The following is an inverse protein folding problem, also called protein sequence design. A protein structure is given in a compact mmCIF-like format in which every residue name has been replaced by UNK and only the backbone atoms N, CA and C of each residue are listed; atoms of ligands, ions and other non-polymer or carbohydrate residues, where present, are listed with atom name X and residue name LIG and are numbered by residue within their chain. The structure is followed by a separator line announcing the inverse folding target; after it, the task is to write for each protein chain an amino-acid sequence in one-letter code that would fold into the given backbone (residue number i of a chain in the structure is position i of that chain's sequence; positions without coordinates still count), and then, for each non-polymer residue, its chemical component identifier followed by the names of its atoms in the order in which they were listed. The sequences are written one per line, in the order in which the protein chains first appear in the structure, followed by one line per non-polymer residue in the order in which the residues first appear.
data_IF_709774542598
#
_entry.id   IF_709774542598
#
_cell.length_a   1.000
_cell.length_b   1.000
_cell.length_c   1.000
_cell.angle_alpha   90.00
_cell.angle_beta   90.00
_cell.angle_gamma   90.00
#
_symmetry.space_group_name_H-M   'P 1'
#
loop_
_entity.id
_entity.type
_entity.pdbx_description
1 polymer ?
#
# COMPACT_ATOMS: atom_id res chain seq x y z
N UNK A 1 6.08 13.00 32.90
CA UNK A 1 5.60 13.21 31.34
C UNK A 1 6.58 12.97 30.58
N UNK A 2 5.79 11.91 30.01
CA UNK A 2 6.59 11.45 28.75
C UNK A 2 6.36 12.24 27.44
N UNK A 3 7.53 12.30 26.81
CA UNK A 3 7.79 13.52 25.96
C UNK A 3 7.02 12.79 24.78
N UNK A 4 5.86 13.90 23.88
CA UNK A 4 4.64 13.43 22.99
C UNK A 4 5.78 12.69 22.01
N UNK A 5 5.18 11.94 21.58
CA UNK A 5 5.97 11.38 20.06
C UNK A 5 6.06 12.60 19.41
N UNK A 6 7.01 12.64 18.50
CA UNK A 6 7.10 13.73 17.07
C UNK A 6 6.30 13.02 16.24
N UNK A 7 5.68 13.20 15.24
CA UNK A 7 5.36 12.64 15.01
C UNK A 7 5.64 11.73 13.41
N UNK A 8 6.56 12.64 12.98
CA UNK A 8 7.53 13.20 11.72
C UNK A 8 8.61 13.67 11.92
N UNK A 9 9.76 12.35 11.62
CA UNK A 9 10.93 12.48 11.66
C UNK A 9 11.84 12.25 10.63
N UNK A 10 13.20 13.01 10.18
CA UNK A 10 13.86 12.17 9.11
C UNK A 10 14.50 11.15 9.98
N UNK A 11 14.51 9.80 9.47
CA UNK A 11 15.31 8.73 9.42
C UNK A 11 16.74 8.82 9.35
N UNK A 12 17.36 7.85 9.79
CA UNK A 12 18.67 7.88 9.54
C UNK A 12 18.88 7.42 8.15
N UNK A 13 19.85 7.62 7.37
CA UNK A 13 20.26 7.80 6.01
C UNK A 13 20.24 5.98 5.55
N UNK A 14 20.22 5.27 6.66
CA UNK A 14 20.56 3.86 6.72
C UNK A 14 18.90 2.92 6.89
N UNK A 15 18.56 3.81 7.45
CA UNK A 15 16.74 3.59 7.88
C UNK A 15 16.32 3.88 6.55
N UNK A 16 16.45 5.00 6.56
CA UNK A 16 15.53 5.23 5.16
C UNK A 16 16.21 4.50 3.75
N UNK A 17 17.42 4.30 3.49
CA UNK A 17 17.73 3.14 2.06
C UNK A 17 16.70 2.15 2.61
N UNK A 18 16.75 1.59 3.74
CA UNK A 18 15.98 0.16 3.41
C UNK A 18 14.17 0.51 4.08
N UNK A 19 14.06 1.73 4.23
CA UNK A 19 12.83 1.66 4.25
C UNK A 19 12.08 1.71 3.13
N UNK A 20 12.84 3.13 1.93
CA UNK A 20 12.39 2.94 0.54
C UNK A 20 12.80 1.86 -0.15
N UNK A 21 13.84 0.71 0.29
CA UNK A 21 14.11 -0.63 -0.57
C UNK A 21 12.59 -1.49 -0.16
N UNK A 22 12.17 -1.30 0.73
CA UNK A 22 10.58 -1.70 1.58
C UNK A 22 9.59 -1.38 0.70
N UNK A 23 9.76 -0.08 0.84
CA UNK A 23 8.64 0.72 -0.46
C UNK A 23 8.90 0.37 -1.91
N UNK A 24 9.59 0.11 -2.56
CA UNK A 24 10.06 0.05 -3.89
C UNK A 24 9.43 -1.42 -3.41
N UNK A 25 10.28 -2.64 -3.19
CA UNK A 25 9.45 -4.05 -2.95
C UNK A 25 7.45 -4.08 -3.12
N UNK A 26 7.36 -3.66 -2.41
CA UNK A 26 5.68 -2.95 -1.97
C UNK A 26 5.39 -2.32 -3.44
N UNK A 27 5.71 -1.20 -4.26
CA UNK A 27 5.35 -0.82 -5.66
C UNK A 27 5.88 -2.06 -6.44
N UNK A 28 7.18 -2.68 -6.88
CA UNK A 28 7.28 -4.04 -7.33
C UNK A 28 6.13 -4.95 -7.65
N UNK A 29 5.72 -5.32 -5.94
CA UNK A 29 4.89 -6.91 -6.04
C UNK A 29 2.88 -6.05 -6.37
N UNK A 30 3.01 -4.75 -5.86
CA UNK A 30 1.35 -3.88 -5.97
C UNK A 30 1.41 -4.03 -7.80
N UNK A 31 2.58 -3.22 -8.26
CA UNK A 31 2.17 -3.72 -10.19
C UNK A 31 2.29 -4.88 -10.74
N UNK A 32 3.10 -5.86 -10.03
CA UNK A 32 2.64 -7.47 -10.41
C UNK A 32 1.17 -7.98 -10.70
N UNK A 33 1.04 -7.88 -9.03
CA UNK A 33 -0.09 -8.30 -8.63
C UNK A 33 -1.17 -7.83 -9.19
N UNK A 34 -1.21 -6.35 -9.13
CA UNK A 34 -2.67 -5.31 -9.60
C UNK A 34 -2.92 -6.01 -10.95
N UNK A 35 -1.45 -5.43 -11.48
CA UNK A 35 -1.71 -5.51 -12.79
C UNK A 35 -1.61 -6.81 -13.47
N UNK A 36 -1.46 -7.73 -12.95
CA UNK A 36 -1.49 -9.67 -13.24
C UNK A 36 -2.95 -9.58 -12.99
N UNK A 37 -3.41 -9.03 -12.03
CA UNK A 37 -5.01 -9.35 -12.09
C UNK A 37 -5.94 -8.64 -13.09
N UNK A 38 -5.85 -7.37 -13.37
CA UNK A 38 -6.34 -6.19 -14.35
C UNK A 38 -5.87 -7.30 -15.51
N UNK A 39 -4.47 -7.82 -16.41
CA UNK A 39 -4.42 -8.53 -17.41
C UNK A 39 -5.66 -9.89 -17.71
N UNK A 40 -5.41 -10.67 -16.49
CA UNK A 40 -5.98 -11.88 -16.34
C UNK A 40 -7.81 -11.45 -16.70
N UNK A 41 -8.26 -10.35 -15.66
CA UNK A 41 -9.74 -9.83 -16.21
C UNK A 41 -10.56 -9.32 -17.05
N UNK A 42 -9.18 -8.68 -17.94
CA UNK A 42 -9.49 -8.54 -19.46
C UNK A 42 -9.84 -9.26 -20.53
N UNK A 43 -9.49 -10.75 -20.28
CA UNK A 43 -9.98 -11.47 -20.93
C UNK A 43 -11.42 -12.18 -20.59
N UNK A 44 -11.91 -11.84 -19.29
CA UNK A 44 -13.27 -12.17 -19.05
C UNK A 44 -14.36 -11.17 -19.87
N UNK A 45 -15.56 -11.67 -20.02
CA UNK A 45 -16.73 -11.46 -20.88
C UNK A 45 -17.88 -10.74 -20.27
N UNK A 46 -17.73 -9.76 -19.67
CA UNK A 46 -19.19 -9.06 -18.90
C UNK A 46 -18.65 -9.10 -17.27
N UNK A 47 -19.39 -8.67 -16.63
CA UNK A 47 -18.36 -8.50 -14.91
C UNK A 47 -19.96 -7.90 -14.07
N UNK A 48 -19.66 -8.06 -13.14
CA UNK A 48 -21.14 -8.15 -11.39
C UNK A 48 -21.44 -6.17 -12.20
N UNK A 49 -22.08 -5.64 -11.52
CA UNK A 49 -23.05 -4.83 -11.37
C UNK A 49 -23.24 -4.67 -10.08
N UNK A 50 -22.92 -3.70 -9.24
CA UNK A 50 -23.17 -3.32 -7.55
C UNK A 50 -23.37 -2.19 -7.55
N UNK A 51 -23.51 -1.30 -8.45
CA UNK A 51 -24.00 0.14 -8.48
C UNK A 51 -25.66 -0.20 -7.36
N UNK A 52 -25.77 0.63 -6.25
CA UNK A 52 -26.70 1.37 -6.04
C UNK A 52 -27.57 2.34 -6.50
N UNK A 53 -29.07 2.07 -6.26
CA UNK A 53 -29.91 3.12 -7.23
C UNK A 53 -29.83 4.47 -7.20
N UNK A 54 -29.19 4.40 -5.32
CA UNK A 54 -29.39 6.19 -5.01
C UNK A 54 -27.35 6.73 -6.24
N UNK A 55 -26.95 5.84 -6.16
CA UNK A 55 -25.69 6.32 -6.57
C UNK A 55 -25.93 7.11 -7.52
N UNK A 56 -26.45 7.20 -8.41
CA UNK A 56 -27.02 8.15 -9.45
C UNK A 56 -27.55 9.64 -9.59
N UNK A 57 -27.74 9.53 -8.07
CA UNK A 57 -27.59 10.86 -7.70
C UNK A 57 -26.37 11.71 -7.28
N UNK A 58 -25.24 11.21 -6.72
CA UNK A 58 -23.97 11.61 -6.53
C UNK A 58 -23.38 12.28 -8.09
N UNK A 59 -23.11 13.71 -7.58
CA UNK A 59 -22.59 14.78 -8.37
C UNK A 59 -21.28 14.13 -8.70
N UNK A 60 -21.04 14.54 -10.24
CA UNK A 60 -19.88 14.10 -10.76
C UNK A 60 -18.39 15.55 -10.42
N UNK A 61 -17.62 15.52 -9.60
CA UNK A 61 -16.87 16.28 -9.41
C UNK A 61 -15.01 16.33 -9.46
N UNK A 62 -14.76 16.37 -10.72
CA UNK A 62 -13.62 16.57 -11.00
C UNK A 62 -12.40 16.99 -10.54
N UNK A 63 -12.40 17.78 -9.53
CA UNK A 63 -11.95 18.55 -8.58
C UNK A 63 -11.56 17.44 -7.67
N UNK A 64 -11.77 16.37 -7.02
CA UNK A 64 -12.19 15.42 -6.61
C UNK A 64 -10.85 14.46 -6.82
N UNK A 65 -10.13 14.61 -7.60
CA UNK A 65 -9.21 14.22 -8.64
C UNK A 65 -7.78 14.03 -8.03
N UNK A 66 -7.91 15.39 -7.18
CA UNK A 66 -6.62 15.77 -6.70
C UNK A 66 -6.67 15.42 -4.95
N UNK A 67 -7.61 14.91 -4.78
CA UNK A 67 -7.76 14.65 -3.05
C UNK A 67 -7.32 12.99 -3.43
N UNK A 68 -8.45 11.94 -4.84
CA UNK A 68 -7.85 10.65 -5.07
C UNK A 68 -6.58 10.43 -4.69
N UNK A 69 -5.34 11.34 -5.78
CA UNK A 69 -4.42 10.66 -6.18
C UNK A 69 -3.53 11.31 -4.89
N UNK A 70 -3.91 12.16 -3.77
CA UNK A 70 -3.48 12.53 -2.45
C UNK A 70 -3.10 11.19 -1.27
N UNK A 71 -3.83 10.10 -1.82
CA UNK A 71 -3.39 8.47 -1.29
C UNK A 71 -2.02 7.85 -1.77
N UNK A 72 -1.54 8.67 -2.78
CA UNK A 72 0.36 8.46 -2.87
C UNK A 72 0.53 8.82 -2.27
N UNK A 73 0.27 10.49 -1.58
CA UNK A 73 1.14 11.35 -1.11
C UNK A 73 1.10 10.47 0.40
N UNK A 74 -0.02 9.81 0.83
CA UNK A 74 -0.31 9.57 2.31
C UNK A 74 0.25 8.41 2.21
N UNK A 75 0.66 7.28 1.29
CA UNK A 75 1.66 6.45 1.61
C UNK A 75 3.07 6.86 1.33
N UNK A 76 3.36 8.15 0.81
CA UNK A 76 4.65 8.25 0.93
C UNK A 76 4.98 8.79 1.93
N UNK A 77 4.44 9.31 2.84
CA UNK A 77 4.39 9.44 4.20
C UNK A 77 4.61 8.62 5.58
N UNK A 78 4.92 7.61 5.34
CA UNK A 78 5.31 6.23 5.98
C UNK A 78 6.63 6.69 5.95
N UNK A 79 7.78 7.58 4.75
CA UNK A 79 8.89 7.17 4.92
C UNK A 79 9.53 7.63 5.89
N UNK A 80 8.48 9.23 6.71
CA UNK A 80 8.74 9.83 7.47
C UNK A 80 8.09 10.05 8.56
N UNK A 81 6.81 8.66 8.97
CA UNK A 81 6.09 8.07 9.97
C UNK A 81 6.84 7.11 10.60
N UNK A 82 7.45 6.69 9.90
CA UNK A 82 8.06 5.45 10.32
C UNK A 82 9.79 5.57 10.47
N UNK A 83 10.42 5.83 11.55
CA UNK A 83 11.84 5.96 11.82
C UNK A 83 12.52 5.02 11.10
N UNK A 84 12.06 3.44 11.61
CA UNK A 84 12.87 2.36 11.51
C UNK A 84 12.16 1.54 10.69
N UNK A 85 13.10 0.77 9.68
CA UNK A 85 12.16 -0.30 8.62
C UNK A 85 11.70 -1.47 9.59
N UNK A 86 11.65 -1.69 10.69
CA UNK A 86 11.01 -2.34 11.49
C UNK A 86 9.46 -2.16 11.49
N UNK A 87 9.51 -1.04 12.30
CA UNK A 87 8.20 -0.17 12.46
C UNK A 87 7.05 -0.23 10.84
N UNK A 88 7.72 -0.10 9.82
CA UNK A 88 6.98 0.32 8.58
C UNK A 88 6.62 -0.99 7.83
N UNK A 89 7.09 -2.80 8.65
CA UNK A 89 6.89 -4.02 8.32
C UNK A 89 5.51 -4.43 8.38
N UNK A 90 5.04 -4.10 9.38
CA UNK A 90 3.73 -4.60 9.62
C UNK A 90 2.80 -3.50 8.64
N UNK A 91 3.17 -2.38 8.06
CA UNK A 91 2.24 -1.81 7.52
C UNK A 91 2.76 -1.90 5.88
N UNK A 92 3.88 -2.02 5.61
CA UNK A 92 4.12 -2.84 4.08
C UNK A 92 3.82 -4.20 4.30
N UNK A 93 3.44 -5.15 5.04
CA UNK A 93 2.48 -6.50 5.26
C UNK A 93 1.21 -6.47 4.81
N UNK A 94 0.64 -5.29 6.00
CA UNK A 94 -0.65 -5.19 5.53
C UNK A 94 -1.02 -4.90 4.01
N UNK A 95 -0.33 -3.59 3.57
CA UNK A 95 -0.37 -3.52 2.31
C UNK A 95 -0.29 -4.72 0.70
N UNK A 96 0.49 -5.89 1.19
CA UNK A 96 0.87 -6.87 0.91
C UNK A 96 -0.37 -7.46 0.46
N UNK A 97 -0.54 -7.46 2.12
CA UNK A 97 -2.23 -8.90 1.98
C UNK A 97 -3.26 -8.02 1.35
N UNK A 98 -3.54 -6.83 1.63
CA UNK A 98 -4.93 -6.26 0.93
C UNK A 98 -4.55 -6.55 -0.60
N UNK A 99 -3.46 -5.87 -0.85
CA UNK A 99 -3.35 -6.10 -2.48
C UNK A 99 -3.96 -7.80 -3.27
N UNK A 100 -2.97 -8.44 -2.66
CA UNK A 100 -3.87 -9.91 -2.64
C UNK A 100 -4.69 -10.73 -2.72
N UNK A 101 -5.46 -10.33 -1.31
CA UNK A 101 -6.80 -10.35 -1.02
C UNK A 101 -7.71 -10.14 -2.22
N UNK A 102 -7.33 -8.37 -2.10
CA UNK A 102 -8.33 -7.96 -3.60
C UNK A 102 -7.94 -8.36 -4.95
N UNK A 103 -6.92 -8.63 -5.56
CA UNK A 103 -6.57 -9.46 -6.73
C UNK A 103 -7.48 -10.45 -6.84
N UNK A 104 -7.68 -11.95 -5.74
CA UNK A 104 -8.11 -12.63 -5.66
C UNK A 104 -9.71 -12.25 -5.98
N UNK A 105 -10.22 -11.20 -5.27
CA UNK A 105 -11.54 -10.55 -5.41
C UNK A 105 -12.11 -10.59 -7.21
N UNK A 106 -11.16 -9.49 -7.57
CA UNK A 106 -11.14 -9.35 -8.83
C UNK A 106 -11.15 -9.88 -10.13
N UNK A 107 -10.35 -11.38 -9.47
CA UNK A 107 -10.95 -12.50 -10.59
C UNK A 107 -11.62 -13.16 -10.13
N UNK A 108 -12.01 -13.56 -9.23
CA UNK A 108 -13.57 -13.98 -8.46
C UNK A 108 -14.62 -13.25 -8.91
N UNK A 109 -14.59 -12.08 -8.62
CA UNK A 109 -15.94 -11.18 -9.18
C UNK A 109 -15.61 -10.07 -9.79
N UNK A 110 -15.13 -9.96 -10.89
CA UNK A 110 -14.96 -9.05 -11.86
C UNK A 110 -16.80 -7.69 -11.92
N UNK A 111 -16.06 -6.78 -11.51
CA UNK A 111 -17.06 -5.87 -11.47
C UNK A 111 -16.78 -4.58 -12.73
N UNK A 112 -18.10 -4.20 -13.18
CA UNK A 112 -17.94 -3.37 -14.17
C UNK A 112 -18.31 -1.96 -13.61
N UNK A 113 -17.50 -0.74 -13.91
CA UNK A 113 -18.48 0.55 -13.47
C UNK A 113 -19.31 0.87 -14.14
N UNK A 114 -20.97 0.99 -13.62
CA UNK A 114 -21.84 1.69 -13.91
C UNK A 114 -22.07 3.18 -14.87
N UNK A 115 -20.88 3.70 -14.52
CA UNK A 115 -20.77 5.45 -15.03
C UNK A 115 -20.67 5.36 -16.43
N UNK A 116 -21.26 6.05 -17.14
CA UNK A 116 -20.61 6.28 -18.47
C UNK A 116 -19.23 6.87 -18.74
N UNK A 117 -18.42 6.46 -19.60
CA UNK A 117 -16.89 7.33 -20.17
C UNK A 117 -17.23 8.83 -20.03
N UNK A 118 -16.13 9.64 -19.54
CA UNK A 118 -16.53 11.34 -18.92
C UNK A 118 -15.19 11.36 -19.93
N UNK A 119 -15.06 12.79 -20.70
CA UNK A 119 -14.22 13.73 -21.20
C UNK A 119 -14.29 14.40 -19.81
N UNK A 120 -13.14 14.93 -19.37
CA UNK A 120 -12.77 16.42 -18.55
C UNK A 120 -12.09 17.05 -19.31
N UNK A 121 -12.45 18.22 -19.54
CA UNK A 121 -12.07 19.48 -19.91
C UNK A 121 -11.05 20.52 -18.86
N UNK A 122 -10.46 21.82 -19.16
CA UNK A 122 -10.04 22.78 -18.45
C UNK A 122 -9.28 22.49 -17.65
N UNK A 123 -9.26 22.99 -16.07
CA UNK A 123 -7.97 22.88 -14.86
C UNK A 123 -7.63 21.80 -14.07
N UNK A 124 -8.73 20.74 -14.13
CA UNK A 124 -8.73 19.22 -13.53
C UNK A 124 -8.74 18.45 -14.41
N UNK A 125 -8.49 18.09 -15.75
CA UNK A 125 -8.23 17.76 -17.11
C UNK A 125 -7.20 16.78 -16.75
N UNK A 126 -5.98 17.03 -16.62
CA UNK A 126 -4.74 16.52 -16.29
C UNK A 126 -4.65 16.21 -15.38
N UNK A 127 -5.50 16.37 -13.92
CA UNK A 127 -5.46 15.44 -12.50
C UNK A 127 -6.10 14.28 -12.63
N UNK A 128 -7.46 14.59 -13.46
CA UNK A 128 -8.34 13.62 -13.55
C UNK A 128 -8.10 12.20 -14.58
N UNK A 129 -7.01 12.94 -15.68
CA UNK A 129 -6.26 11.60 -16.15
C UNK A 129 -5.64 10.87 -15.58
N UNK A 130 -4.74 11.68 -14.68
CA UNK A 130 -3.78 10.99 -13.82
C UNK A 130 -4.37 9.67 -13.22
N UNK A 131 -5.31 10.20 -12.74
CA UNK A 131 -6.39 9.29 -11.30
C UNK A 131 -7.42 8.19 -12.61
N UNK A 132 -7.35 8.64 -13.84
CA UNK A 132 -7.91 7.34 -14.49
C UNK A 132 -6.94 7.02 -14.48
N UNK A 133 -6.26 6.90 -15.65
CA UNK A 133 -5.15 6.50 -15.67
C UNK A 133 -4.08 5.05 -14.70
N UNK A 134 -3.91 5.75 -13.68
CA UNK A 134 -4.04 4.74 -12.14
C UNK A 134 -5.03 4.05 -12.05
N UNK A 135 -5.76 3.77 -11.99
CA UNK A 135 -7.53 2.96 -11.86
C UNK A 135 -7.40 2.12 -13.12
N UNK A 136 -7.08 0.71 -12.71
CA UNK A 136 -6.93 0.26 -14.12
C UNK A 136 -8.56 -0.83 -14.08
N UNK A 137 -8.90 -1.08 -15.34
CA UNK A 137 -9.95 -1.80 -15.55
C UNK A 137 -10.70 -3.04 -15.10
N UNK A 138 -11.68 -3.18 -14.36
CA UNK A 138 -12.36 -4.44 -13.47
C UNK A 138 -11.14 -4.41 -12.23
N UNK A 139 -10.91 -4.01 -12.04
CA UNK A 139 -9.85 -4.08 -10.82
C UNK A 139 -11.07 -2.97 -9.43
N UNK A 140 -12.33 -3.23 -9.05
CA UNK A 140 -13.04 -2.43 -8.52
C UNK A 140 -13.40 -2.94 -7.23
N UNK A 141 -13.54 -4.01 -6.98
CA UNK A 141 -13.73 -4.60 -5.33
C UNK A 141 -12.70 -5.35 -5.08
N UNK A 142 -12.79 -4.98 -3.71
CA UNK A 142 -12.44 -3.89 -3.10
C UNK A 142 -11.83 -2.41 -3.60
N UNK A 143 -12.39 -1.23 -3.49
CA UNK A 143 -11.36 -0.49 -3.48
C UNK A 143 -9.79 -0.62 -2.57
N UNK A 144 -8.99 -0.37 -3.67
CA UNK A 144 -7.61 -0.55 -2.59
C UNK A 144 -6.77 1.12 -2.31
N UNK A 145 -7.64 1.98 -3.13
CA UNK A 145 -7.48 3.23 -2.48
C UNK A 145 -8.13 3.34 -1.16
N UNK A 146 -9.51 2.98 -0.95
CA UNK A 146 -9.72 3.00 0.11
C UNK A 146 -9.72 2.26 1.24
N UNK A 147 -8.43 1.01 1.08
CA UNK A 147 -8.05 0.07 2.04
C UNK A 147 -6.68 0.70 2.32
N UNK A 148 -5.66 1.24 1.52
CA UNK A 148 -4.44 1.92 1.79
C UNK A 148 -4.74 3.57 2.24
N UNK A 149 -5.37 3.67 2.13
CA UNK A 149 -6.05 5.35 2.81
C UNK A 149 -6.44 5.19 4.44
N UNK A 150 -6.97 4.02 4.69
CA UNK A 150 -7.55 3.55 6.32
C UNK A 150 -6.70 2.74 6.88
N UNK A 151 -5.92 1.92 6.18
CA UNK A 151 -4.48 1.36 6.41
C UNK A 151 -3.85 2.30 6.84
N UNK A 152 -3.16 3.21 6.44
CA UNK A 152 -2.61 4.28 6.29
C UNK A 152 -2.88 5.19 7.53
N UNK A 153 -4.05 5.69 7.92
CA UNK A 153 -4.60 6.44 8.55
C UNK A 153 -4.33 5.76 10.42
N UNK A 154 -4.99 4.30 9.98
CA UNK A 154 -4.65 3.19 10.90
C UNK A 154 -3.43 3.29 11.75
N UNK A 155 -2.87 3.06 11.13
CA UNK A 155 -1.08 2.76 11.27
C UNK A 155 -0.12 4.24 11.72
N UNK A 156 -0.76 5.61 11.19
CA UNK A 156 0.02 6.96 11.96
C UNK A 156 -1.17 7.07 13.29
N UNK A 157 -2.60 6.86 13.15
CA UNK A 157 -2.79 7.46 14.84
C UNK A 157 -2.25 6.49 15.53
N UNK A 158 -1.66 5.57 15.69
CA UNK A 158 -0.96 4.73 16.65
C UNK A 158 0.03 5.81 17.20
N UNK A 159 1.32 6.47 16.17
CA UNK A 159 1.93 7.08 16.64
C UNK A 159 1.68 9.07 16.38
N UNK A 160 0.20 9.55 16.34
CA UNK A 160 -0.25 10.69 16.41
C UNK A 160 -0.86 10.99 17.56
N UNK A 161 -1.17 12.56 18.22
CA UNK A 161 -1.54 12.66 19.38
C UNK A 161 -3.36 13.01 18.47
N UNK A 162 -3.90 13.36 19.17
CA UNK A 162 -5.44 13.03 19.07
C UNK A 162 -6.04 13.95 18.16
N UNK A 163 -5.48 15.25 17.74
CA UNK A 163 -5.35 15.83 16.82
C UNK A 163 -4.76 15.02 15.05
N UNK A 164 -3.94 14.57 15.33
CA UNK A 164 -3.38 13.93 14.16
C UNK A 164 -4.14 12.76 13.91
N UNK A 165 -4.71 11.99 15.06
CA UNK A 165 -5.63 10.91 14.68
C UNK A 165 -6.98 11.26 14.07
N UNK A 166 -7.40 12.73 14.32
CA UNK A 166 -8.56 12.92 13.49
C UNK A 166 -7.89 13.43 12.09
N UNK A 167 -6.76 14.04 11.74
CA UNK A 167 -6.99 14.72 10.70
C UNK A 167 -6.54 13.27 9.70
N UNK A 168 -5.55 12.43 10.03
CA UNK A 168 -5.36 11.30 9.12
C UNK A 168 -7.14 10.42 8.75
N UNK A 169 -7.67 10.09 10.33
CA UNK A 169 -9.03 9.74 9.79
C UNK A 169 -10.08 10.52 8.92
N UNK A 170 -10.06 11.88 8.56
CA UNK A 170 -10.71 12.55 8.00
C UNK A 170 -9.96 12.80 6.32
N UNK A 171 -8.61 12.78 6.07
CA UNK A 171 -7.98 12.54 5.44
C UNK A 171 -8.44 11.06 4.55
N UNK A 172 -8.34 9.88 4.78
CA UNK A 172 -8.30 8.58 4.55
C UNK A 172 -10.25 8.65 4.19
N UNK A 173 -11.20 9.44 4.99
CA UNK A 173 -12.13 9.59 4.64
C UNK A 173 -12.96 10.93 3.02
N UNK A 174 -11.76 11.25 3.13
CA UNK A 174 -11.92 12.58 2.38
C UNK A 174 -11.43 11.78 1.11
N UNK A 175 -10.34 10.57 0.67
CA UNK A 175 -10.41 10.00 -0.24
C UNK A 175 -11.17 8.85 -0.83
N UNK A 176 -11.67 8.12 0.89
CA UNK A 176 -13.28 7.37 0.09
C UNK A 176 -14.58 8.19 -0.39
N UNK A 177 -14.57 9.16 -0.36
CA UNK A 177 -15.35 10.04 -0.49
C UNK A 177 -14.81 10.70 -2.15
N UNK A 178 -13.75 11.35 -2.44
CA UNK A 178 -13.21 11.15 -3.98
C UNK A 178 -13.59 10.18 -4.53
N UNK A 179 -13.19 8.81 -4.58
CA UNK A 179 -13.49 7.67 -5.03
C UNK A 179 -14.82 7.71 -5.81
N UNK A 180 -15.75 8.51 -4.88
CA UNK A 180 -17.31 7.77 -5.73
C UNK A 180 -17.15 8.98 -6.55
N UNK A 181 -17.04 10.10 -5.59
CA UNK A 181 -16.89 11.90 -6.40
C UNK A 181 -16.99 11.99 -7.91
N UNK A 182 -15.63 11.42 -8.21
CA UNK A 182 -15.09 10.81 -9.55
C UNK A 182 -15.44 9.81 -10.11
N UNK A 183 -16.56 9.15 -9.68
CA UNK A 183 -16.90 8.31 -10.66
C UNK A 183 -16.23 7.10 -10.38
N UNK A 184 -14.89 6.59 -9.58
CA UNK A 184 -14.23 5.47 -9.93
C UNK A 184 -14.81 4.51 -9.29
N UNK A 185 -15.54 4.99 -8.22
CA UNK A 185 -15.54 3.26 -7.31
C UNK A 185 -17.41 3.14 -6.91
N UNK A 186 -17.68 2.14 -6.66
CA UNK A 186 -19.82 2.14 -5.91
C UNK A 186 -18.98 2.12 -4.84
N UNK A 187 -20.47 2.23 -3.81
CA UNK A 187 -20.30 2.52 -2.24
C UNK A 187 -20.12 1.15 -1.86
N UNK A 188 -20.02 -0.22 -2.66
CA UNK A 188 -19.75 -1.32 -2.28
C UNK A 188 -18.02 -1.41 -2.40
N UNK A 189 -17.80 -1.23 -2.90
CA UNK A 189 -16.17 -0.84 -3.40
C UNK A 189 -15.58 -0.50 -1.86
N UNK A 190 -16.04 1.02 -1.93
CA UNK A 190 -15.86 1.68 -0.63
C UNK A 190 -15.89 0.68 0.28
N UNK A 191 -16.90 0.37 1.26
CA UNK A 191 -17.19 -0.39 2.05
C UNK A 191 -16.53 -1.46 2.05
N UNK A 192 -16.39 -2.33 1.24
CA UNK A 192 -15.65 -3.94 0.84
C UNK A 192 -13.97 -3.35 1.24
N UNK A 193 -13.53 -1.83 0.63
CA UNK A 193 -12.15 -1.94 0.87
C UNK A 193 -11.49 -1.19 2.09
N UNK A 194 -12.47 -0.17 3.03
CA UNK A 194 -12.51 -0.12 4.34
C UNK A 194 -13.17 -1.46 5.27
N UNK A 195 -13.37 -2.40 4.69
CA UNK A 195 -13.56 -3.39 5.77
C UNK A 195 -12.57 -4.58 5.57
N UNK A 196 -11.81 -4.45 4.40
CA UNK A 196 -10.43 -5.19 4.21
C UNK A 196 -9.62 -4.52 4.97
N UNK A 197 -9.28 -3.09 5.02
CA UNK A 197 -8.19 -2.37 5.64
C UNK A 197 -8.57 -2.80 7.16
N UNK A 198 -9.58 -2.91 7.76
CA UNK A 198 -9.95 -2.81 8.96
C UNK A 198 -9.13 -4.28 9.56
N UNK A 199 -9.64 -5.54 8.71
CA UNK A 199 -9.61 -6.87 9.18
C UNK A 199 -8.09 -7.04 8.91
N UNK A 200 -7.71 -6.36 7.72
CA UNK A 200 -5.71 -7.10 7.58
C UNK A 200 -5.30 -6.42 8.49
N UNK A 201 -5.24 -4.94 8.77
CA UNK A 201 -4.93 -4.35 9.91
C UNK A 201 -4.74 -4.92 11.53
N UNK A 202 -5.79 -5.20 11.86
CA UNK A 202 -6.12 -5.72 13.05
C UNK A 202 -5.81 -7.32 13.12
N UNK A 203 -5.64 -8.34 12.21
CA UNK A 203 -4.97 -9.95 12.02
C UNK A 203 -3.48 -9.41 11.78
N UNK A 204 -2.58 -8.80 10.72
CA UNK A 204 -1.46 -8.77 10.49
C UNK A 204 -0.45 -7.59 11.33
N UNK A 205 -0.87 -6.78 11.86
CA UNK A 205 -0.33 -6.05 12.55
C UNK A 205 0.48 -6.43 14.04
N UNK A 206 -0.86 -6.95 15.08
CA UNK A 206 -0.26 -8.12 16.31
C UNK A 206 0.96 -9.29 15.92
N UNK A 207 0.27 -9.95 14.70
CA UNK A 207 0.61 -11.00 14.19
C UNK A 207 2.79 -10.37 13.64
N UNK A 208 2.56 -9.56 13.15
CA UNK A 208 3.91 -8.92 12.85
C UNK A 208 5.06 -8.69 14.09
N UNK A 209 4.14 -7.92 14.90
CA UNK A 209 4.82 -7.66 15.84
C UNK A 209 5.17 -8.86 17.06
N UNK A 210 4.20 -9.70 17.03
CA UNK A 210 4.20 -10.90 18.21
C UNK A 210 5.46 -12.08 17.32
N UNK A 211 5.43 -12.47 16.15
CA UNK A 211 5.99 -13.60 15.36
C UNK A 211 7.79 -13.52 15.57
N UNK A 212 8.34 -14.39 15.11
CA UNK A 212 9.66 -14.65 14.32
C UNK A 212 10.35 -13.89 14.01
N UNK A 213 9.32 -13.29 12.94
CA UNK A 213 9.10 -12.85 10.99
C UNK A 213 10.32 -11.50 11.60
N UNK A 214 10.18 -10.97 12.44
CA UNK A 214 10.69 -9.65 12.82
C UNK A 214 12.50 -9.90 13.05
N UNK A 215 13.00 -10.71 13.65
CA UNK A 215 13.77 -11.39 13.82
C UNK A 215 14.34 -12.06 12.39
N UNK A 216 13.94 -12.47 12.06
CA UNK A 216 14.34 -13.18 10.74
C UNK A 216 14.87 -11.92 10.03
N UNK A 217 13.97 -11.17 9.44
CA UNK A 217 13.92 -10.06 8.57
C UNK A 217 14.98 -8.94 9.55
N UNK A 218 15.34 -8.97 10.69
CA UNK A 218 16.41 -8.58 11.45
C UNK A 218 17.84 -8.70 10.77
N UNK A 219 18.19 -10.16 10.82
CA UNK A 219 19.38 -11.28 10.44
C UNK A 219 19.34 -10.91 9.16
N UNK A 220 18.45 -10.55 7.86
CA UNK A 220 18.06 -10.82 7.20
C UNK A 220 19.07 -8.98 6.68
N UNK A 221 18.38 -8.10 7.29
CA UNK A 221 18.86 -6.65 7.12
C UNK A 221 20.22 -6.44 7.25
N UNK A 222 20.72 -6.97 8.72
CA UNK A 222 22.28 -6.86 9.34
C UNK A 222 22.95 -8.04 8.46
N UNK A 223 22.93 -8.83 8.01
CA UNK A 223 23.67 -9.59 6.45
C UNK A 223 23.86 -8.28 5.34
N UNK A 224 22.76 -7.81 4.79
CA UNK A 224 22.78 -7.11 3.94
C UNK A 224 23.49 -5.86 4.06
N UNK A 225 22.93 -5.48 5.46
CA UNK A 225 24.35 -4.10 5.65
C UNK A 225 25.49 -4.10 5.70
N UNK A 226 26.27 -5.33 6.57
CA UNK A 226 26.91 -5.88 6.59
C UNK A 226 28.04 -6.27 5.08
N UNK A 227 26.96 -6.75 4.06
CA UNK A 227 27.00 -6.93 2.64
C UNK A 227 28.05 -5.83 2.00
N UNK A 228 26.69 -4.73 2.07
CA UNK A 228 26.88 -3.57 1.77
C UNK A 228 28.11 -2.73 2.50
N UNK A 229 28.16 -2.53 3.69
CA UNK A 229 29.36 -2.42 4.04
C UNK A 229 30.62 -3.09 3.29
N UNK A 230 31.11 -3.84 3.21
CA UNK A 230 31.87 -4.80 2.90
C UNK A 230 31.78 -4.21 1.45
N UNK A 231 31.42 -4.46 0.35
CA UNK A 231 31.25 -4.26 -1.37
C UNK A 231 31.85 -2.72 -1.19
N UNK A 232 31.15 -1.81 0.00
CA UNK A 232 31.23 -0.15 -0.62
C UNK A 232 33.00 -0.21 0.28
N UNK A 233 33.47 -0.99 0.95
CA UNK A 233 34.81 -0.80 1.33
C UNK A 233 35.86 -1.60 -0.37
N UNK A 234 35.35 -2.66 -1.03
CA UNK A 234 36.18 -3.47 -1.48
C UNK A 234 35.58 -3.59 -2.63
N UNK A 235 35.09 -2.26 -3.12
CA UNK A 235 34.17 -2.42 -4.46
C UNK A 235 35.06 -3.66 -5.75
N UNK A 236 36.22 -3.86 -5.28
CA UNK A 236 36.49 -4.83 -6.44
C UNK A 236 36.46 -6.14 -6.21
N UNK A 237 35.47 -6.37 -5.51
CA UNK A 237 35.00 -7.89 -4.13
C UNK A 237 33.54 -8.16 -4.03
N UNK A 238 32.69 -6.91 -5.14
CA UNK A 238 30.81 -7.13 -4.48
C UNK A 238 30.54 -8.14 -5.66
N UNK A 239 30.93 -8.74 -6.48
CA UNK A 239 30.33 -9.83 -6.98
C UNK A 239 30.60 -11.03 -5.62
N UNK A 240 31.77 -10.92 -5.52
CA UNK A 240 31.90 -12.02 -4.35
C UNK A 240 30.74 -12.31 -3.02
N UNK A 241 30.93 -10.87 -2.68
CA UNK A 241 30.19 -10.60 -1.57
C UNK A 241 28.68 -10.54 -1.27
N UNK A 242 28.62 -10.51 -2.62
CA UNK A 242 26.47 -10.98 -2.87
C UNK A 242 26.68 -12.75 -3.23
N UNK A 243 27.76 -13.29 -3.51
CA UNK A 243 27.46 -14.75 -3.80
C UNK A 243 27.49 -15.08 -2.42
N UNK A 244 28.67 -14.92 -1.44
CA UNK A 244 28.54 -15.11 -0.10
C UNK A 244 27.32 -14.78 0.51
N UNK A 245 26.08 -13.66 0.53
CA UNK A 245 25.53 -13.39 0.98
C UNK A 245 24.43 -14.41 0.59
N UNK A 246 24.36 -14.66 -0.49
CA UNK A 246 23.47 -15.73 -1.11
C UNK A 246 23.68 -17.01 -0.86
N UNK A 247 24.90 -17.36 -0.64
CA UNK A 247 25.16 -18.85 -0.09
C UNK A 247 25.07 -19.48 1.75
N UNK A 248 25.30 -18.10 2.57
CA UNK A 248 25.03 -17.59 3.65
C UNK A 248 23.73 -17.83 4.45
N UNK A 249 22.58 -17.26 3.59
CA UNK A 249 21.29 -17.01 3.59
C UNK A 249 20.51 -18.38 2.99
N UNK A 250 20.95 -18.99 1.98
CA UNK A 250 20.35 -20.21 1.53
C UNK A 250 20.90 -21.14 2.80
N UNK A 251 22.16 -21.29 3.11
CA UNK A 251 22.35 -22.18 4.15
C UNK A 251 21.71 -21.71 5.84
N UNK A 252 21.30 -20.74 5.94
CA UNK A 252 20.62 -20.50 7.15
C UNK A 252 18.82 -20.99 7.15
N UNK A 253 18.68 -20.88 6.10
CA UNK A 253 17.27 -21.68 5.38
C UNK A 253 17.05 -22.75 5.76
N UNK A 254 18.36 -23.63 5.30
CA UNK A 254 18.74 -25.24 5.38
C UNK A 254 18.66 -25.85 6.68
N UNK A 255 19.21 -24.55 7.54
CA UNK A 255 19.26 -24.92 8.95
C UNK A 255 18.20 -24.81 9.85
N UNK A 256 17.71 -23.59 9.40
CA UNK A 256 16.33 -23.32 10.41
C UNK A 256 14.97 -24.62 10.02
N UNK A 257 15.25 -24.92 8.84
CA UNK A 257 13.91 -26.23 8.58
C UNK A 257 14.55 -27.66 9.40
N UNK A 258 15.33 -27.97 9.81
CA UNK A 258 15.93 -29.25 10.40
C UNK A 258 15.75 -29.10 12.11
N UNK A 259 15.59 -27.42 12.28
CA UNK A 259 15.09 -27.53 14.02
C UNK A 259 13.98 -27.04 14.19
#
# INVERSE_FOLDING_TARGET
MSPRPVLFGWPRKEELALTAAMATGFALFFVAIYGGASWLTGFYTGGLRVELSFERHIPFMPSWALVYVSMDVLLLLSLFVFRTWRDMVPFALALCVETALAAVCFLLFPVEVAWPPRAVEGTWAGVFQLADTLNLERNYLPSLHVAFACTAALAYAERAGALGRILFGLWALAIAASTLLIHEHHVVDVVAGALLAWGTWWWVDPWARRTAFLDALRIEALCARESYRFARRHLRYGLIALVLYRYAVSRWWREARVA
#
